data_IF_872862509182
#
_entry.id   IF_872862509182
#
_cell.length_a   1.000
_cell.length_b   1.000
_cell.length_c   1.000
_cell.angle_alpha   90.00
_cell.angle_beta   90.00
_cell.angle_gamma   90.00
#
_symmetry.space_group_name_H-M   'P 1'
#
loop_
_entity.id
_entity.type
_entity.pdbx_description
1 polymer ?
#
# COMPACT_ATOMS: atom_id res chain seq x y z
N UNK A 1 -1.89 -1.37 -9.86
CA UNK A 1 -2.05 -2.95 -8.81
C UNK A 1 -3.18 -2.57 -8.03
N UNK A 2 -3.78 -4.16 -7.87
CA UNK A 2 -4.43 -4.48 -6.96
C UNK A 2 -4.14 -5.09 -5.71
N UNK A 3 -4.30 -4.06 -4.79
CA UNK A 3 -3.88 -4.59 -3.28
C UNK A 3 -5.16 -4.61 -2.59
N UNK A 4 -4.90 -5.62 -2.22
CA UNK A 4 -6.68 -6.33 -1.31
C UNK A 4 -5.90 -6.67 -0.02
N UNK A 5 -6.03 -5.97 1.06
CA UNK A 5 -5.21 -6.25 2.21
C UNK A 5 -6.66 -5.75 3.47
N UNK A 6 -7.62 -6.02 3.21
CA UNK A 6 -9.22 -6.15 4.11
C UNK A 6 -8.87 -6.89 4.81
N UNK A 7 -9.35 -6.52 6.06
CA UNK A 7 -8.86 -7.78 7.42
C UNK A 7 -8.06 -8.03 7.70
N UNK A 8 -6.67 -7.70 7.15
CA UNK A 8 -5.44 -8.16 7.83
C UNK A 8 -4.84 -6.62 8.84
N UNK A 9 -4.13 -7.38 9.79
CA UNK A 9 -4.01 -6.74 11.10
C UNK A 9 -2.58 -6.24 10.88
N UNK A 10 -2.39 -4.59 11.20
CA UNK A 10 -0.73 -4.90 11.52
C UNK A 10 -0.30 -5.37 12.94
N UNK A 11 0.71 -5.00 13.05
CA UNK A 11 2.01 -5.49 14.07
C UNK A 11 1.61 -4.15 15.57
N UNK A 12 0.63 -2.98 15.05
CA UNK A 12 0.49 -2.45 16.18
C UNK A 12 -1.03 -2.67 16.47
N UNK A 13 -1.93 -3.41 16.35
CA UNK A 13 -2.83 -4.03 16.47
C UNK A 13 -3.74 -3.09 15.67
N UNK A 14 -3.59 -2.04 15.02
CA UNK A 14 -4.82 -1.69 13.98
C UNK A 14 -5.39 -2.25 12.84
N UNK A 15 -6.62 -2.78 12.58
CA UNK A 15 -7.33 -3.70 11.50
C UNK A 15 -7.39 -2.65 10.40
N UNK A 16 -6.93 -3.00 9.16
CA UNK A 16 -7.33 -2.07 7.89
C UNK A 16 -8.66 -2.77 6.92
N UNK A 17 -9.17 -1.96 7.43
CA UNK A 17 -10.76 -2.19 6.98
C UNK A 17 -11.07 -1.06 5.91
N UNK A 18 -10.21 -0.18 5.16
CA UNK A 18 -10.64 0.92 4.37
C UNK A 18 -9.00 0.54 3.38
N UNK A 19 -9.40 1.42 1.99
CA UNK A 19 -8.47 1.59 1.56
C UNK A 19 -7.55 2.70 1.61
N UNK A 20 -8.10 3.24 2.86
CA UNK A 20 -6.97 4.76 2.99
C UNK A 20 -6.54 4.00 4.01
N UNK A 21 -6.76 3.13 4.95
CA UNK A 21 -5.72 2.74 5.75
C UNK A 21 -4.41 1.94 4.96
N UNK A 22 -5.27 1.10 3.91
CA UNK A 22 -4.04 0.70 3.13
C UNK A 22 -2.63 1.52 2.53
N UNK A 23 -3.51 2.25 1.76
CA UNK A 23 -2.65 3.82 1.72
C UNK A 23 -1.14 3.94 2.82
N UNK A 24 -2.25 4.78 4.03
CA UNK A 24 -1.75 5.37 4.92
C UNK A 24 -0.78 4.38 5.41
N UNK A 25 -0.58 2.82 4.87
CA UNK A 25 0.11 1.54 5.87
C UNK A 25 1.16 1.33 4.42
N UNK A 26 0.80 1.43 3.63
CA UNK A 26 1.49 1.38 2.28
C UNK A 26 2.70 2.78 2.60
N UNK A 27 2.34 4.57 2.47
CA UNK A 27 2.72 5.39 2.69
C UNK A 27 4.63 5.06 3.58
N UNK A 28 3.56 4.59 5.09
CA UNK A 28 4.48 4.77 6.10
C UNK A 28 5.80 3.52 6.19
N UNK A 29 4.89 2.66 6.07
CA UNK A 29 6.03 1.19 6.10
C UNK A 29 7.14 1.04 4.70
N UNK A 30 6.09 1.27 3.80
CA UNK A 30 6.78 0.94 2.12
C UNK A 30 7.55 2.19 1.74
N UNK A 31 7.01 3.46 2.32
CA UNK A 31 7.94 4.42 1.93
C UNK A 31 7.40 4.84 0.54
N UNK A 32 6.09 4.31 -0.15
CA UNK A 32 5.39 3.96 -1.18
C UNK A 32 4.61 5.08 -1.75
N UNK A 33 4.46 6.31 -2.25
CA UNK A 33 3.55 7.29 -2.56
C UNK A 33 2.66 6.70 -3.33
N UNK A 34 1.22 6.07 -2.89
CA UNK A 34 0.35 5.32 -3.77
C UNK A 34 -0.57 5.76 -3.89
N UNK A 35 -1.28 6.61 -4.86
CA UNK A 35 -2.70 6.98 -4.75
C UNK A 35 -3.71 5.90 -5.14
N UNK A 36 -4.51 5.75 -4.34
CA UNK A 36 -5.65 4.64 -4.31
C UNK A 36 -6.60 5.68 -5.52
N UNK A 37 -6.95 4.68 -6.39
CA UNK A 37 -8.17 5.16 -7.49
C UNK A 37 -9.68 6.40 -6.93
N UNK A 38 -10.16 5.34 -5.59
CA UNK A 38 -11.09 5.80 -4.82
C UNK A 38 -10.81 7.93 -4.73
N UNK A 39 -9.32 8.31 -4.73
CA UNK A 39 -9.07 9.24 -4.99
C UNK A 39 -9.91 10.75 -5.98
N UNK A 40 -9.77 9.32 -6.94
CA UNK A 40 -10.59 10.17 -8.55
C UNK A 40 -11.72 9.84 -8.61
N UNK A 41 -12.66 10.14 -7.36
CA UNK A 41 -14.44 9.19 -7.01
C UNK A 41 -14.66 8.26 -7.70
N UNK A 42 -13.83 7.22 -7.17
CA UNK A 42 -14.32 5.93 -7.39
C UNK A 42 -15.20 5.11 -6.70
N UNK A 43 -15.62 3.91 -6.85
CA UNK A 43 -16.01 3.43 -5.81
C UNK A 43 -15.39 2.77 -4.66
N UNK A 44 -15.22 3.15 -3.11
CA UNK A 44 -13.60 2.98 -2.37
C UNK A 44 -13.97 1.43 -2.38
N UNK A 45 -14.43 0.56 -2.64
CA UNK A 45 -14.54 -1.21 -2.87
C UNK A 45 -13.15 -1.65 -3.79
N UNK A 46 -12.96 -0.60 -4.58
CA UNK A 46 -11.13 -0.73 -5.38
C UNK A 46 -10.28 -0.50 -5.21
N UNK A 47 -9.51 -1.67 -4.91
CA UNK A 47 -8.38 -1.75 -4.35
C UNK A 47 -7.21 -1.45 -5.20
N UNK A 48 -7.79 -0.47 -6.07
CA UNK A 48 -6.64 -0.13 -7.24
C UNK A 48 -5.72 0.81 -7.09
N UNK A 49 -4.36 0.62 -6.97
CA UNK A 49 -3.66 1.96 -6.73
C UNK A 49 -2.80 2.12 -7.82
N UNK A 50 -2.84 3.39 -8.44
CA UNK A 50 -1.60 4.01 -9.29
C UNK A 50 -0.10 4.52 -8.41
N UNK A 51 0.72 3.66 -8.87
CA UNK A 51 2.18 3.50 -8.22
C UNK A 51 2.78 4.75 -9.47
N UNK A 52 3.44 5.68 -9.22
CA UNK A 52 4.19 6.95 -9.78
C UNK A 52 5.86 6.62 -9.46
N UNK A 53 6.53 6.15 -10.75
CA UNK A 53 7.74 5.75 -10.48
C UNK A 53 8.58 6.91 -11.15
N UNK A 54 8.52 8.07 -11.17
CA UNK A 54 8.78 9.18 -12.29
C UNK A 54 10.15 10.04 -12.10
N UNK A 55 11.13 8.82 -10.94
CA UNK A 55 12.25 9.88 -10.91
C UNK A 55 13.36 8.23 -10.23
N UNK A 56 13.15 7.02 -10.02
CA UNK A 56 13.36 6.24 -9.32
C UNK A 56 14.19 5.28 -10.42
N UNK A 57 15.29 4.96 -10.05
CA UNK A 57 16.26 3.75 -10.78
C UNK A 57 16.06 2.43 -10.55
N UNK A 58 16.37 1.36 -11.52
CA UNK A 58 15.71 0.36 -11.37
C UNK A 58 16.22 -0.34 -9.73
N UNK A 59 16.88 -0.18 -8.67
CA UNK A 59 17.93 -0.65 -8.01
C UNK A 59 16.86 0.43 -6.55
N UNK A 60 16.28 1.55 -6.61
CA UNK A 60 15.05 1.57 -5.58
C UNK A 60 13.55 1.76 -5.99
N UNK A 61 13.34 1.14 -7.20
CA UNK A 61 12.18 0.60 -7.26
C UNK A 61 12.23 -1.39 -6.44
N UNK A 62 13.58 -1.81 -7.09
CA UNK A 62 13.39 -3.01 -6.10
C UNK A 62 13.34 -2.72 -4.65
N UNK A 63 13.99 -2.01 -4.38
CA UNK A 63 14.49 -1.22 -2.72
C UNK A 63 12.52 -0.90 -2.18
N UNK A 64 12.20 -0.08 -2.93
CA UNK A 64 10.63 -0.27 -3.05
C UNK A 64 9.99 -1.34 -2.71
N UNK A 65 9.81 -2.64 -3.79
CA UNK A 65 9.16 -3.53 -3.99
C UNK A 65 9.70 -4.51 -2.76
N UNK A 66 10.75 -4.59 -2.17
CA UNK A 66 11.73 -5.21 -0.88
C UNK A 66 10.91 -4.74 0.25
N UNK A 67 10.89 -3.23 0.61
CA UNK A 67 10.32 -2.86 1.87
C UNK A 67 8.48 -2.72 1.79
N UNK A 68 8.09 -3.16 0.45
CA UNK A 68 6.63 -2.95 0.49
C UNK A 68 6.54 -4.61 0.66
N UNK A 69 7.30 -5.94 0.33
CA UNK A 69 7.10 -6.75 1.03
C UNK A 69 7.33 -7.31 2.52
N UNK A 70 8.61 -6.68 2.77
CA UNK A 70 8.84 -6.46 4.11
C UNK A 70 7.78 -5.91 4.95
N UNK A 71 6.80 -5.20 4.38
CA UNK A 71 5.74 -4.52 5.04
C UNK A 71 4.35 -5.64 5.32
N UNK A 72 4.45 -6.07 3.98
CA UNK A 72 3.07 -7.09 3.95
C UNK A 72 3.73 -7.89 4.81
N UNK A 73 5.27 -8.41 5.15
CA UNK A 73 5.35 -9.42 6.54
C UNK A 73 4.92 -9.17 7.51
N UNK A 74 5.26 -7.69 7.90
CA UNK A 74 4.55 -7.27 9.11
C UNK A 74 3.26 -7.64 9.52
N UNK A 75 2.49 -7.70 8.31
CA UNK A 75 0.93 -7.86 8.52
C UNK A 75 0.65 -9.25 8.87
N UNK A 76 -0.02 -9.09 10.13
CA UNK A 76 -0.67 -10.30 10.65
C UNK A 76 -2.13 -10.52 10.30
N UNK A 77 -2.63 -12.16 9.70
CA UNK A 77 -3.55 -12.29 9.34
C UNK A 77 -4.69 -13.10 10.54
#
# INVERSE_FOLDING_TARGET
MKIDLRGARKQDGTVIQSVEDITAFLLNEASLALVPFYAFGTARDIPWYRLSVGTCTMEDVDASMEKLSAALKTLVF
#
